data_IF_217731449152
#
_entry.id   IF_217731449152
#
_cell.length_a   1.000
_cell.length_b   1.000
_cell.length_c   1.000
_cell.angle_alpha   90.00
_cell.angle_beta   90.00
_cell.angle_gamma   90.00
#
_symmetry.space_group_name_H-M   'P 1'
#
loop_
_entity.id
_entity.type
_entity.pdbx_description
1 polymer ?
#
# COMPACT_ATOMS: atom_id res chain seq x y z
N UNK A 1 13.72 -2.80 13.67
CA UNK A 1 12.55 -1.42 13.53
C UNK A 1 12.45 -0.26 13.95
N UNK A 2 12.53 0.96 13.43
CA UNK A 2 12.36 1.97 14.16
C UNK A 2 10.64 2.48 14.85
N UNK A 3 11.20 1.94 16.31
CA UNK A 3 9.98 2.48 16.88
C UNK A 3 9.42 3.48 17.00
N UNK A 4 10.15 4.58 16.38
CA UNK A 4 9.15 5.47 16.58
C UNK A 4 8.73 6.19 15.92
N UNK A 5 7.03 6.35 15.90
CA UNK A 5 6.11 6.84 14.65
C UNK A 5 6.43 8.30 14.50
N UNK A 6 7.30 9.33 15.07
CA UNK A 6 7.19 10.79 15.29
C UNK A 6 7.04 11.24 14.04
N UNK A 7 8.43 11.11 13.36
CA UNK A 7 8.33 11.35 11.99
C UNK A 7 7.69 10.87 10.95
N UNK A 8 7.05 9.79 11.10
CA UNK A 8 5.83 9.67 10.13
C UNK A 8 4.60 9.99 10.43
N UNK A 9 4.47 10.56 11.40
CA UNK A 9 3.22 11.47 12.00
C UNK A 9 3.56 12.96 11.90
N UNK A 10 4.63 13.59 11.80
CA UNK A 10 4.97 14.89 11.74
C UNK A 10 5.15 15.15 9.99
N UNK A 11 5.59 14.36 8.87
CA UNK A 11 5.62 14.51 7.48
C UNK A 11 3.68 14.05 6.78
N UNK A 12 3.14 13.22 8.07
CA UNK A 12 1.90 13.03 7.56
C UNK A 12 1.33 14.41 7.88
N UNK A 13 1.60 14.91 9.21
CA UNK A 13 0.83 16.39 9.63
C UNK A 13 1.23 17.42 8.34
N UNK A 14 2.20 17.57 8.09
CA UNK A 14 2.53 18.63 7.34
C UNK A 14 2.32 18.51 5.92
N UNK A 15 3.14 17.24 5.59
CA UNK A 15 2.48 17.30 3.96
C UNK A 15 1.51 16.58 3.53
N UNK A 16 0.38 16.12 4.44
CA UNK A 16 -0.70 15.55 4.13
C UNK A 16 -1.71 16.57 3.56
N UNK A 17 -1.99 17.74 4.20
CA UNK A 17 -3.08 19.02 3.74
C UNK A 17 -2.12 19.69 2.55
N UNK A 18 -0.54 19.74 2.18
CA UNK A 18 -0.31 19.95 1.01
C UNK A 18 -0.59 19.00 -0.09
N UNK A 19 -0.15 17.56 0.00
CA UNK A 19 -0.53 17.02 -1.20
C UNK A 19 -2.07 16.83 -1.05
N UNK A 20 -2.92 16.75 -0.16
CA UNK A 20 -4.52 16.93 -0.73
C UNK A 20 -4.94 18.59 -1.37
N UNK A 21 -4.65 19.56 -0.72
CA UNK A 21 -4.43 20.64 -1.47
C UNK A 21 -4.40 20.89 -3.27
N UNK A 22 -2.93 20.28 -3.44
CA UNK A 22 -2.41 19.87 -4.58
C UNK A 22 -3.28 18.68 -5.33
N UNK A 23 -3.33 17.64 -5.43
CA UNK A 23 -3.79 16.54 -5.98
C UNK A 23 -5.13 16.77 -6.09
N UNK A 24 -6.13 17.10 -4.92
CA UNK A 24 -7.80 17.04 -4.43
C UNK A 24 -8.13 15.49 -4.61
N UNK A 25 -7.39 14.80 -4.07
CA UNK A 25 -7.94 13.10 -4.30
C UNK A 25 -9.21 13.22 -3.73
N UNK A 26 -10.17 12.83 -4.41
CA UNK A 26 -11.47 11.82 -3.81
C UNK A 26 -11.07 10.61 -3.12
N UNK A 27 -11.50 10.82 -1.68
CA UNK A 27 -11.36 9.10 -1.02
C UNK A 27 -12.52 8.69 -1.18
N UNK A 28 -12.93 7.16 -0.97
CA UNK A 28 -14.52 6.76 -0.78
C UNK A 28 -14.03 5.06 0.27
N UNK A 29 -14.87 4.73 1.41
CA UNK A 29 -14.35 3.85 1.62
C UNK A 29 -13.08 3.61 2.81
N UNK A 30 -13.01 4.81 2.86
CA UNK A 30 -11.80 4.95 4.46
C UNK A 30 -12.72 4.43 5.86
N UNK A 31 -13.40 4.04 5.89
CA UNK A 31 -14.17 3.17 6.95
C UNK A 31 -14.00 1.87 7.42
N UNK A 32 -13.84 1.41 5.86
CA UNK A 32 -13.14 -0.03 5.52
C UNK A 32 -12.12 -0.53 6.04
N UNK A 33 -11.01 0.72 6.16
CA UNK A 33 -9.57 0.26 6.71
C UNK A 33 -10.09 -0.19 8.35
N UNK A 34 -9.75 -1.41 8.53
CA UNK A 34 -9.77 -1.72 10.13
C UNK A 34 -8.49 -0.52 11.00
N UNK A 35 -9.13 -0.31 12.13
CA UNK A 35 -8.46 0.45 13.17
C UNK A 35 -7.51 -0.41 14.14
N UNK A 36 -7.91 -1.74 14.52
CA UNK A 36 -7.24 -2.51 14.94
C UNK A 36 -6.84 -3.74 14.19
N UNK A 37 -6.15 -4.20 14.53
CA UNK A 37 -5.49 -5.85 14.24
C UNK A 37 -4.29 -6.09 12.85
N UNK A 38 -3.82 -7.04 12.56
CA UNK A 38 -2.95 -6.38 11.22
C UNK A 38 -3.39 -6.80 9.72
N UNK A 39 -3.39 -5.79 9.29
CA UNK A 39 -3.75 -5.36 7.62
C UNK A 39 -2.88 -5.44 6.86
N UNK A 40 -3.03 -5.47 5.51
CA UNK A 40 -2.96 -4.95 4.46
C UNK A 40 -3.31 -4.73 3.50
N UNK A 41 -2.54 -3.36 3.07
CA UNK A 41 -3.36 -2.03 2.36
C UNK A 41 -2.65 -2.36 0.71
N UNK A 42 -3.49 -3.27 -0.31
CA UNK A 42 -3.07 -3.48 -1.45
C UNK A 42 -3.58 -2.69 -2.82
N UNK A 43 -2.83 -2.14 -3.40
CA UNK A 43 -3.36 -1.36 -4.75
C UNK A 43 -3.05 -1.40 -5.86
N UNK A 44 -3.70 -0.75 -7.20
CA UNK A 44 -2.59 -0.58 -8.53
C UNK A 44 -2.09 0.46 -7.95
N UNK A 45 -0.66 0.56 -8.81
CA UNK A 45 0.72 1.09 -8.93
C UNK A 45 0.86 2.10 -9.92
N UNK A 46 0.11 3.07 -10.19
CA UNK A 46 0.36 3.95 -11.33
C UNK A 46 0.92 5.06 -11.47
N UNK A 47 1.40 5.50 -10.02
CA UNK A 47 2.05 6.91 -9.83
C UNK A 47 3.17 6.92 -8.58
N UNK A 48 3.87 7.72 -8.62
CA UNK A 48 5.25 7.86 -7.09
C UNK A 48 4.61 7.73 -5.90
N UNK A 49 3.45 8.74 -5.80
CA UNK A 49 2.15 9.16 -4.81
C UNK A 49 1.51 8.34 -4.44
N UNK A 50 1.08 7.17 -5.35
CA UNK A 50 0.09 6.57 -5.15
C UNK A 50 -0.37 5.32 -3.53
N UNK A 51 1.31 5.81 -2.42
CA UNK A 51 1.06 4.95 -1.37
C UNK A 51 0.75 6.69 -0.35
N UNK A 52 0.73 7.66 -1.12
CA UNK A 52 0.06 9.12 -0.08
C UNK A 52 -1.20 8.93 0.39
N UNK A 53 -2.29 8.50 -0.16
CA UNK A 53 -3.50 8.33 -0.01
C UNK A 53 -4.21 6.98 1.19
N UNK A 54 -3.40 6.27 0.73
CA UNK A 54 -3.66 5.01 1.85
C UNK A 54 -3.20 5.57 3.34
N UNK A 55 -2.25 6.34 3.23
CA UNK A 55 -1.19 6.87 4.50
C UNK A 55 -2.57 8.19 5.14
N UNK A 56 -2.72 9.04 4.50
CA UNK A 56 -3.74 10.15 4.69
C UNK A 56 -5.13 9.79 5.07
N UNK A 57 -5.17 8.38 4.64
CA UNK A 57 -6.69 8.01 4.96
C UNK A 57 -7.02 7.06 6.57
N UNK A 58 -6.23 6.81 6.86
CA UNK A 58 -6.29 6.10 8.68
C UNK A 58 -5.47 6.75 9.50
N UNK A 59 -5.85 6.71 10.78
CA UNK A 59 -4.60 6.74 11.98
C UNK A 59 -3.24 6.43 11.62
N UNK A 60 -3.15 4.66 11.47
CA UNK A 60 -2.38 4.09 11.56
C UNK A 60 -1.08 4.20 10.71
N UNK A 61 -0.24 3.98 10.92
CA UNK A 61 1.19 3.48 10.65
C UNK A 61 1.28 2.53 10.07
N UNK A 62 1.09 3.03 7.98
CA UNK A 62 1.15 2.03 6.58
C UNK A 62 3.27 1.64 6.34
N UNK A 63 3.48 0.74 6.98
CA UNK A 63 4.89 0.36 6.65
C UNK A 63 4.74 0.28 4.81
N UNK A 64 4.79 0.69 3.91
CA UNK A 64 5.36 0.01 2.91
C UNK A 64 6.74 -0.30 2.53
N UNK A 65 6.84 -1.13 1.57
CA UNK A 65 7.90 -1.94 0.78
C UNK A 65 8.60 -1.09 0.01
N UNK A 66 9.92 -0.66 -0.33
CA UNK A 66 10.26 0.54 -0.60
C UNK A 66 11.83 -0.05 -1.35
N UNK A 67 12.28 0.21 -2.68
CA UNK A 67 13.35 -0.17 -3.21
C UNK A 67 14.63 0.43 -2.76
N UNK A 68 15.36 -1.10 -2.32
CA UNK A 68 16.34 -1.08 -1.63
C UNK A 68 17.24 0.59 -1.60
N UNK A 69 17.25 0.56 -3.30
CA UNK A 69 18.42 1.84 -4.02
C UNK A 69 17.95 3.32 -3.07
N UNK A 70 16.85 3.07 -2.36
CA UNK A 70 16.48 4.50 -1.55
C UNK A 70 17.07 4.65 -0.78
N UNK A 71 17.83 3.38 0.09
CA UNK A 71 18.43 2.81 1.36
C UNK A 71 19.40 3.22 1.25
N UNK A 72 19.91 2.69 0.02
CA UNK A 72 21.65 3.07 -0.44
C UNK A 72 21.78 4.82 -0.37
N UNK A 73 21.44 5.14 -1.09
CA UNK A 73 21.05 6.73 -1.37
C UNK A 73 21.04 7.55 0.07
N UNK A 74 22.58 7.85 0.69
CA UNK A 74 22.48 8.76 1.77
C UNK A 74 21.09 9.68 1.61
N UNK A 75 21.02 10.56 1.03
CA UNK A 75 19.93 11.66 0.73
C UNK A 75 18.78 11.26 1.25
N UNK A 76 18.02 9.94 0.55
CA UNK A 76 17.08 9.33 0.68
C UNK A 76 16.78 8.82 2.25
N UNK A 77 18.04 7.71 2.43
CA UNK A 77 17.71 6.83 3.35
C UNK A 77 17.25 7.37 5.07
N UNK A 78 17.78 8.63 5.11
CA UNK A 78 16.99 8.96 5.98
C UNK A 78 15.66 9.13 6.21
N UNK A 79 14.66 9.58 5.18
CA UNK A 79 13.29 9.69 5.07
C UNK A 79 12.94 8.53 5.06
N UNK A 80 13.62 7.30 4.11
CA UNK A 80 12.29 6.43 4.15
C UNK A 80 12.38 5.36 5.58
N UNK A 81 13.78 5.29 5.71
CA UNK A 81 14.00 5.00 7.39
C UNK A 81 12.91 5.58 8.11
N UNK A 82 13.16 7.01 8.40
CA UNK A 82 12.20 7.64 9.26
C UNK A 82 10.66 7.62 9.25
N UNK A 83 10.04 7.31 7.42
CA UNK A 83 8.58 7.08 7.24
C UNK A 83 8.47 5.36 7.54
N UNK A 84 9.61 4.55 8.22
CA UNK A 84 9.29 3.30 8.70
C UNK A 84 8.83 2.38 7.43
N UNK A 85 9.21 2.77 6.69
CA UNK A 85 9.33 1.72 4.84
C UNK A 85 10.34 0.65 5.39
N UNK A 86 9.87 -0.69 4.87
CA UNK A 86 10.63 -1.95 4.68
C UNK A 86 11.70 -1.66 3.24
N UNK A 87 12.96 -1.37 3.29
CA UNK A 87 14.28 -1.90 2.41
C UNK A 87 13.22 -3.59 1.46
N UNK A 88 13.52 -3.67 0.91
CA UNK A 88 13.47 -4.78 -0.37
C UNK A 88 14.64 -4.62 -1.51
N UNK A 89 15.51 -5.65 -1.85
CA UNK A 89 16.27 -5.65 -3.05
C UNK A 89 15.28 -6.34 -4.02
N UNK A 90 14.82 -5.99 -5.35
CA UNK A 90 13.59 -6.81 -6.15
C UNK A 90 14.42 -7.40 -7.41
N UNK A 91 16.04 -7.72 -7.17
CA UNK A 91 16.84 -8.40 -8.16
C UNK A 91 16.90 -9.72 -7.79
N UNK A 92 16.83 -10.06 -6.15
CA UNK A 92 16.15 -11.40 -6.12
C UNK A 92 15.26 -11.75 -5.03
N UNK A 93 15.05 -12.81 -4.15
CA UNK A 93 14.02 -13.12 -3.59
C UNK A 93 14.65 -12.56 -2.23
N UNK A 94 14.33 -11.54 -1.80
CA UNK A 94 14.37 -10.56 -0.88
C UNK A 94 13.90 -11.42 0.75
N UNK A 95 14.29 -12.61 1.68
CA UNK A 95 13.53 -12.67 2.31
C UNK A 95 13.82 -12.02 3.75
N UNK A 96 14.72 -11.30 4.00
CA UNK A 96 14.30 -10.43 5.16
C UNK A 96 13.97 -9.21 4.86
N UNK A 97 13.28 -8.84 3.99
CA UNK A 97 12.02 -7.86 3.76
C UNK A 97 11.01 -8.13 3.90
N UNK A 98 10.82 -9.99 3.92
CA UNK A 98 9.76 -10.61 4.13
C UNK A 98 9.50 -10.80 5.69
N UNK A 99 10.67 -11.35 6.38
CA UNK A 99 10.54 -11.26 7.57
C UNK A 99 9.75 -10.14 8.49
N UNK A 100 10.87 -9.36 7.80
CA UNK A 100 10.51 -7.78 8.59
C UNK A 100 9.16 -7.54 8.15
N UNK A 101 8.32 -7.77 7.12
CA UNK A 101 7.09 -7.30 6.83
C UNK A 101 6.07 -8.21 7.88
N UNK A 102 6.58 -9.33 7.81
CA UNK A 102 6.14 -10.34 9.04
C UNK A 102 5.88 -9.67 10.13
N UNK A 103 6.73 -9.66 10.93
CA UNK A 103 6.89 -9.05 11.99
C UNK A 103 5.91 -8.04 12.33
N UNK A 104 5.83 -7.21 11.23
CA UNK A 104 4.75 -6.06 11.43
C UNK A 104 3.63 -6.32 11.79
N UNK A 105 3.37 -7.72 10.55
CA UNK A 105 1.75 -8.05 10.72
C UNK A 105 1.44 -8.57 12.31
N UNK A 106 2.26 -9.23 12.54
CA UNK A 106 2.53 -10.29 13.90
C UNK A 106 2.20 -9.24 14.61
N UNK A 107 2.72 -8.58 15.15
CA UNK A 107 2.77 -7.60 16.11
C UNK A 107 1.02 -6.11 15.73
N UNK A 108 0.38 -6.93 15.02
CA UNK A 108 -1.05 -6.17 14.66
C UNK A 108 -0.93 -4.63 13.87
N UNK A 109 0.41 -4.76 13.37
CA UNK A 109 0.79 -3.71 12.39
C UNK A 109 0.17 -3.52 11.12
N UNK A 110 0.45 -2.97 10.37
CA UNK A 110 -0.33 -2.36 8.79
C UNK A 110 0.67 -2.01 7.52
N UNK A 111 1.03 -3.07 6.78
CA UNK A 111 1.59 -3.16 5.47
C UNK A 111 0.70 -2.26 4.29
N UNK A 112 1.95 -1.61 3.53
CA UNK A 112 1.12 -1.13 2.50
C UNK A 112 2.12 -1.63 1.06
N UNK A 113 1.80 -2.38 0.15
CA UNK A 113 1.80 -3.14 -0.87
C UNK A 113 1.27 -2.86 -1.94
N UNK A 114 2.30 -3.09 -3.31
CA UNK A 114 1.69 -2.59 -4.44
C UNK A 114 1.74 -3.78 -5.16
N UNK A 115 0.98 -5.10 -5.50
CA UNK A 115 1.18 -6.59 -5.84
C UNK A 115 1.66 -6.33 -7.15
N UNK A 116 1.34 -5.41 -8.32
CA UNK A 116 2.16 -5.66 -9.30
C UNK A 116 3.84 -5.22 -9.10
N UNK A 117 4.55 -5.37 -8.23
CA UNK A 117 5.85 -5.02 -7.85
C UNK A 117 6.79 -3.97 -8.74
N UNK A 118 5.94 -3.29 -9.76
CA UNK A 118 6.21 -2.16 -10.31
C UNK A 118 5.03 -1.32 -10.44
N UNK A 119 5.66 0.33 -11.30
CA UNK A 119 4.73 1.00 -11.80
C UNK A 119 3.85 0.65 -13.23
N UNK A 120 2.70 0.38 -13.15
CA UNK A 120 2.11 -0.02 -14.43
C UNK A 120 2.53 1.59 -15.47
N UNK A 121 3.00 1.38 -16.72
CA UNK A 121 3.06 2.21 -17.61
C UNK A 121 2.89 2.17 -18.81
N UNK A 122 1.74 0.68 -18.89
CA UNK A 122 1.30 0.13 -20.15
C UNK A 122 -0.18 0.92 -20.13
N UNK A 123 -1.05 0.39 -21.05
CA UNK A 123 -2.16 0.47 -20.65
C UNK A 123 -3.38 -0.23 -20.32
N UNK A 124 -2.71 -1.15 -19.88
CA UNK A 124 -3.40 -2.14 -19.42
C UNK A 124 -3.98 -1.93 -18.05
N UNK A 125 -4.77 -1.92 -17.90
CA UNK A 125 -5.79 -1.64 -16.33
C UNK A 125 -4.84 -2.02 -14.78
N UNK A 126 -3.83 -3.24 -15.08
CA UNK A 126 -3.66 -4.24 -13.79
C UNK A 126 -2.78 -4.91 -14.32
N UNK A 127 -1.13 -4.81 -14.23
CA UNK A 127 -0.59 -5.88 -14.13
C UNK A 127 -0.59 -7.24 -13.33
N UNK A 128 -0.20 -8.52 -14.03
CA UNK A 128 -0.47 -9.24 -12.86
C UNK A 128 0.09 -9.27 -11.89
N UNK A 129 -0.37 -9.90 -10.99
CA UNK A 129 -0.24 -9.68 -9.55
C UNK A 129 1.01 -10.90 -8.85
N UNK A 130 1.33 -10.29 -8.46
CA UNK A 130 2.41 -11.20 -7.42
C UNK A 130 1.99 -11.83 -6.06
N UNK A 131 2.50 -13.26 -5.71
CA UNK A 131 1.52 -13.77 -4.71
C UNK A 131 1.91 -13.28 -3.16
N UNK A 132 2.77 -12.52 -3.04
CA UNK A 132 3.21 -11.63 -1.71
C UNK A 132 2.54 -11.10 -0.73
N UNK A 133 1.21 -10.27 -1.36
CA UNK A 133 0.29 -9.95 -0.49
C UNK A 133 -0.27 -10.87 0.35
N UNK A 134 -1.40 -11.84 -0.71
CA UNK A 134 -1.60 -13.00 -0.14
C UNK A 134 -1.11 -14.09 0.62
N UNK A 135 0.16 -14.49 0.52
CA UNK A 135 0.97 -15.15 1.31
C UNK A 135 1.50 -14.76 2.55
N UNK A 136 1.73 -13.67 2.54
CA UNK A 136 1.93 -12.69 3.95
C UNK A 136 0.44 -12.92 5.01
N UNK A 137 -0.07 -12.53 4.15
CA UNK A 137 -1.65 -12.33 5.12
C UNK A 137 -2.20 -13.69 5.51
N UNK A 138 -1.96 -14.59 4.86
CA UNK A 138 -2.63 -16.28 4.91
C UNK A 138 -1.80 -16.89 6.23
N UNK A 139 -0.15 -16.56 5.95
CA UNK A 139 0.88 -16.55 6.91
C UNK A 139 0.52 -16.03 8.50
N UNK A 140 -0.12 -14.77 8.86
CA UNK A 140 -0.25 -14.13 9.53
C UNK A 140 -1.97 -13.56 10.32
N UNK A 141 -2.53 -14.34 9.50
CA UNK A 141 -4.08 -14.13 9.37
C UNK A 141 -4.70 -13.29 9.57
N UNK A 142 -4.07 -12.16 8.72
CA UNK A 142 -4.02 -10.50 8.08
C UNK A 142 -5.40 -10.55 7.21
N UNK A 143 -6.44 -9.08 7.54
CA UNK A 143 -6.89 -8.76 6.28
C UNK A 143 -5.98 -8.06 5.56
N UNK A 144 -6.79 -8.67 3.63
CA UNK A 144 -6.17 -7.66 3.09
C UNK A 144 -7.40 -6.65 2.61
N UNK A 145 -6.91 -5.68 2.38
CA UNK A 145 -8.01 -4.61 2.25
C UNK A 145 -7.35 -3.84 0.80
N UNK A 146 -8.20 -3.87 -0.31
CA UNK A 146 -8.38 -3.56 -1.53
C UNK A 146 -8.55 -2.36 -1.25
N UNK A 147 -7.57 -1.73 -2.53
CA UNK A 147 -7.72 -0.36 -2.97
C UNK A 147 -7.82 -0.04 -4.46
N UNK A 148 -8.74 0.78 -5.28
CA UNK A 148 -8.40 1.35 -6.30
C UNK A 148 -8.12 2.51 -6.83
N UNK A 149 -6.93 3.01 -7.20
CA UNK A 149 -6.63 4.52 -7.48
C UNK A 149 -7.40 4.19 -9.32
N UNK A 150 -7.99 5.61 -9.37
CA UNK A 150 -8.21 5.99 -10.95
C UNK A 150 -8.16 7.27 -11.12
N UNK A 151 -8.45 8.09 -12.56
CA UNK A 151 -7.73 9.03 -12.83
C UNK A 151 -6.46 9.95 -12.78
N UNK A 152 -6.33 10.89 -12.60
CA UNK A 152 -4.89 11.42 -12.97
C UNK A 152 -4.32 12.50 -12.14
N UNK A 153 -3.24 11.81 -11.82
CA UNK A 153 -2.23 13.09 -10.32
C UNK A 153 -1.77 14.29 -11.35
N UNK A 154 -2.61 15.26 -10.92
CA UNK A 154 -2.26 16.63 -11.65
C UNK A 154 -3.12 17.32 -10.92
N UNK A 155 -2.70 18.86 -10.88
CA UNK A 155 -3.25 20.01 -9.88
C UNK A 155 -4.45 19.88 -9.77
N UNK A 156 -4.59 19.91 -8.88
CA UNK A 156 -6.27 20.14 -8.62
C UNK A 156 -7.60 19.03 -9.55
N UNK A 157 -6.83 17.87 -9.38
CA UNK A 157 -7.61 16.89 -9.90
C UNK A 157 -8.87 16.71 -9.80
N UNK A 158 -9.81 16.90 -10.91
CA UNK A 158 -11.20 16.29 -10.80
C UNK A 158 -11.55 15.09 -10.52
N UNK A 159 -10.71 14.51 -10.95
CA UNK A 159 -10.92 13.12 -11.24
C UNK A 159 -10.18 11.86 -10.60
N UNK A 160 -9.13 12.24 -9.62
CA UNK A 160 -8.69 11.48 -9.47
C UNK A 160 -9.38 10.84 -7.74
N UNK A 161 -9.28 9.60 -8.01
CA UNK A 161 -10.34 8.55 -6.93
C UNK A 161 -9.82 7.43 -6.11
N UNK A 162 -9.76 7.37 -4.80
CA UNK A 162 -8.65 6.33 -4.85
C UNK A 162 -10.30 6.06 -3.50
N UNK A 163 -10.28 4.71 -3.84
CA UNK A 163 -12.01 3.65 -3.32
C UNK A 163 -11.20 2.58 -2.61
N UNK A 164 -11.26 2.22 -1.22
CA UNK A 164 -11.16 0.89 -0.12
C UNK A 164 -12.34 0.11 -0.82
N UNK A 165 -12.40 -0.77 -0.59
CA UNK A 165 -13.05 -1.59 -0.85
C UNK A 165 -12.97 -2.82 0.51
N UNK A 166 -14.11 -3.55 0.63
CA UNK A 166 -14.39 -4.41 2.06
C UNK A 166 -12.72 -5.52 2.18
N UNK A 167 -12.44 -5.39 3.54
CA UNK A 167 -11.56 -6.20 3.90
C UNK A 167 -11.75 -7.54 4.10
N UNK A 168 -10.91 -8.69 3.23
CA UNK A 168 -11.33 -9.93 3.45
C UNK A 168 -10.05 -10.78 3.96
N UNK A 169 -10.25 -12.07 4.19
CA UNK A 169 -9.04 -13.06 4.41
C UNK A 169 -8.57 -14.09 4.16
N UNK A 170 -7.60 -14.22 3.30
CA UNK A 170 -7.36 -15.95 2.63
C UNK A 170 -7.91 -16.79 3.56
N UNK A 171 -8.51 -17.73 3.01
CA UNK A 171 -9.69 -19.09 2.98
C UNK A 171 -8.92 -20.15 3.01
N UNK A 172 -8.89 -21.68 3.74
CA UNK A 172 -8.38 -22.24 3.30
C UNK A 172 -6.97 -22.73 2.97
N UNK A 173 -6.18 -21.54 3.47
CA UNK A 173 -5.03 -21.61 2.34
C UNK A 173 -4.77 -21.24 1.15
N UNK A 174 -5.82 -21.06 0.44
CA UNK A 174 -6.29 -21.24 -0.88
C UNK A 174 -5.72 -19.69 -1.68
N UNK A 175 -4.30 -19.59 -1.92
CA UNK A 175 -3.52 -18.08 -1.97
C UNK A 175 -3.97 -17.96 -3.58
N UNK A 176 -4.37 -18.99 -4.46
CA UNK A 176 -4.72 -18.70 -5.92
C UNK A 176 -6.10 -18.45 -6.00
N UNK A 177 -7.08 -18.51 -4.97
CA UNK A 177 -8.23 -18.17 -5.40
C UNK A 177 -8.29 -16.74 -4.70
N UNK A 178 -7.59 -16.65 -3.24
CA UNK A 178 -7.60 -15.39 -2.70
C UNK A 178 -6.61 -14.14 -3.44
N UNK A 179 -5.29 -14.09 -4.22
CA UNK A 179 -4.95 -13.58 -5.68
C UNK A 179 -5.94 -13.20 -6.59
N UNK A 180 -6.99 -14.47 -7.07
CA UNK A 180 -7.72 -13.69 -8.18
C UNK A 180 -8.68 -12.79 -7.78
N UNK A 181 -9.16 -13.21 -6.35
CA UNK A 181 -10.35 -12.12 -5.26
C UNK A 181 -9.54 -10.75 -5.19
N UNK A 182 -8.34 -10.55 -4.65
CA UNK A 182 -8.18 -9.55 -4.40
C UNK A 182 -7.68 -8.48 -6.39
N UNK A 183 -7.43 -8.95 -7.08
CA UNK A 183 -7.06 -8.70 -8.11
C UNK A 183 -8.49 -7.60 -8.79
N UNK A 184 -9.59 -8.80 -8.97
CA UNK A 184 -11.10 -8.78 -9.25
C UNK A 184 -12.10 -7.61 -8.39
N UNK A 185 -11.47 -8.07 -7.24
CA UNK A 185 -12.27 -6.74 -6.10
C UNK A 185 -10.86 -5.08 -6.57
N UNK A 186 -9.50 -5.30 -6.75
CA UNK A 186 -9.37 -3.81 -7.49
C UNK A 186 -9.65 -2.98 -8.47
N UNK A 187 -9.44 -4.21 -9.23
CA UNK A 187 -10.07 -4.21 -10.68
C UNK A 187 -11.54 -3.33 -10.87
N UNK A 188 -12.60 -4.04 -10.16
CA UNK A 188 -13.91 -3.52 -10.30
C UNK A 188 -13.61 -2.03 -9.03
N UNK A 189 -12.84 -1.71 -8.62
CA UNK A 189 -13.14 -0.42 -7.81
C UNK A 189 -12.31 0.47 -8.77
N UNK A 190 -11.44 0.37 -9.45
CA UNK A 190 -11.14 1.35 -10.68
C UNK A 190 -11.97 1.20 -11.51
N UNK A 191 -12.72 0.72 -12.37
CA UNK A 191 -13.77 0.80 -13.13
C UNK A 191 -14.90 1.42 -12.63
N UNK A 192 -15.16 1.03 -11.50
CA UNK A 192 -16.59 2.00 -10.97
C UNK A 192 -15.84 3.49 -10.66
N UNK A 193 -14.73 4.00 -10.96
CA UNK A 193 -14.84 5.31 -10.79
C UNK A 193 -13.89 5.90 -12.10
N UNK A 194 -13.98 5.17 -13.24
CA UNK A 194 -13.44 5.85 -14.82
C UNK A 194 -14.49 6.48 -14.76
#
# INVERSE_FOLDING_TARGET
MNKNPFCYKLFKLILGPIFKLYYNPKVIGKENIPKDGSILVVGNHVHLMDQCVPILSTKRVINYMAKKEYFDNKKTAWFFKSAGCISVDRSKKDENAVISALEVLENGGAIGLFPEGTRNKTKDLLLPFKFGAVSMANKTDSYLVPFGISGEYKFRSKNLVVEFGKPFKVKNNDLESANKKLEKEIRNLILKNK
#
